data_IF_742326974709
#
_entry.id   IF_742326974709
#
_cell.length_a   1.000
_cell.length_b   1.000
_cell.length_c   1.000
_cell.angle_alpha   90.00
_cell.angle_beta   90.00
_cell.angle_gamma   90.00
#
_symmetry.space_group_name_H-M   'P 1'
#
loop_
_entity.id
_entity.type
_entity.pdbx_description
1 polymer ?
#
# COMPACT_ATOMS: atom_id res chain seq x y z
N UNK A 1 53.50 15.49 -29.51
CA UNK A 1 52.95 14.80 -28.04
C UNK A 1 52.40 13.49 -28.35
N UNK A 2 52.89 12.38 -27.18
CA UNK A 2 51.87 11.40 -27.40
C UNK A 2 50.37 11.01 -26.90
N UNK A 3 49.68 10.17 -27.43
CA UNK A 3 48.54 9.67 -27.50
C UNK A 3 47.86 9.56 -26.22
N UNK A 4 48.24 9.32 -25.24
CA UNK A 4 48.26 9.19 -23.89
C UNK A 4 47.88 10.47 -23.02
N UNK A 5 48.48 11.35 -23.31
CA UNK A 5 48.29 12.97 -23.19
C UNK A 5 46.64 13.61 -23.06
N UNK A 6 46.05 12.83 -24.16
CA UNK A 6 44.48 13.22 -24.60
C UNK A 6 43.55 12.79 -23.68
N UNK A 7 43.75 11.31 -23.30
CA UNK A 7 42.71 10.26 -22.63
C UNK A 7 42.40 10.50 -21.17
N UNK A 8 41.09 10.93 -20.12
CA UNK A 8 41.13 10.47 -18.84
C UNK A 8 41.38 9.41 -18.71
N UNK A 9 41.91 8.73 -16.97
CA UNK A 9 42.16 7.83 -16.39
C UNK A 9 41.09 6.79 -16.67
N UNK A 10 41.76 5.21 -16.75
CA UNK A 10 40.62 4.15 -16.44
C UNK A 10 39.23 4.37 -15.27
N UNK A 11 40.01 4.95 -14.36
CA UNK A 11 39.14 5.02 -13.17
C UNK A 11 38.20 6.24 -13.44
N UNK A 12 38.61 7.29 -14.36
CA UNK A 12 37.74 8.28 -14.34
C UNK A 12 36.79 7.91 -15.20
N UNK A 13 37.41 6.94 -16.14
CA UNK A 13 36.08 6.63 -17.45
C UNK A 13 35.22 5.44 -16.66
N UNK A 14 35.43 4.57 -15.86
CA UNK A 14 34.40 3.54 -15.17
C UNK A 14 33.25 4.32 -14.60
N UNK A 15 33.77 5.06 -13.76
CA UNK A 15 32.94 6.09 -12.84
C UNK A 15 32.10 6.90 -13.31
N UNK A 16 32.57 7.66 -14.45
CA UNK A 16 31.58 8.48 -15.86
C UNK A 16 30.56 6.94 -16.20
N UNK A 17 30.81 6.15 -17.10
CA UNK A 17 29.85 5.39 -17.71
C UNK A 17 28.67 4.72 -16.09
N UNK A 18 29.53 4.17 -15.20
CA UNK A 18 28.56 3.83 -14.32
C UNK A 18 27.46 4.64 -13.30
N UNK A 19 27.96 5.77 -13.42
CA UNK A 19 27.03 7.27 -12.78
C UNK A 19 25.92 7.22 -13.99
N UNK A 20 26.49 7.99 -15.27
CA UNK A 20 25.84 7.95 -16.28
C UNK A 20 24.32 7.11 -16.47
N UNK A 21 24.51 5.67 -16.82
CA UNK A 21 23.94 4.38 -16.46
C UNK A 21 22.93 4.77 -14.95
N UNK A 22 23.59 4.82 -13.99
CA UNK A 22 22.24 4.64 -13.19
C UNK A 22 21.77 5.91 -12.78
N UNK A 23 22.07 7.14 -13.71
CA UNK A 23 21.04 8.21 -13.46
C UNK A 23 20.25 8.48 -14.26
N UNK A 24 20.55 7.54 -15.83
CA UNK A 24 19.47 7.57 -16.64
C UNK A 24 18.40 6.53 -16.03
N UNK A 25 18.98 5.50 -15.68
CA UNK A 25 17.72 4.74 -15.32
C UNK A 25 16.97 5.28 -13.94
N UNK A 26 17.73 5.96 -12.50
CA UNK A 26 17.28 6.97 -11.94
C UNK A 26 16.16 7.61 -12.06
N UNK A 27 16.23 8.92 -13.62
CA UNK A 27 16.04 9.66 -13.69
C UNK A 27 14.16 9.17 -14.34
N UNK A 28 14.61 8.18 -14.68
CA UNK A 28 13.12 7.11 -15.33
C UNK A 28 12.51 6.41 -14.31
N UNK A 29 13.17 5.81 -13.65
CA UNK A 29 12.51 4.69 -12.12
C UNK A 29 11.73 6.39 -11.42
N UNK A 30 12.21 7.32 -11.31
CA UNK A 30 11.75 8.33 -10.13
C UNK A 30 10.02 8.85 -11.14
N UNK A 31 10.07 9.08 -12.36
CA UNK A 31 9.12 9.24 -13.31
C UNK A 31 7.96 7.72 -12.72
N UNK A 32 8.37 6.65 -12.70
CA UNK A 32 7.41 5.35 -12.98
C UNK A 32 6.70 5.88 -11.70
N UNK A 33 7.71 6.04 -11.07
CA UNK A 33 6.79 6.07 -9.55
C UNK A 33 5.51 6.91 -8.92
N UNK A 34 5.66 7.94 -9.90
CA UNK A 34 4.23 8.76 -9.78
C UNK A 34 2.97 8.14 -10.50
N UNK A 35 3.10 6.51 -11.10
CA UNK A 35 1.78 6.27 -12.09
C UNK A 35 2.29 4.49 -10.88
N UNK A 36 3.28 4.00 -9.61
CA UNK A 36 2.33 3.32 -9.07
C UNK A 36 2.28 3.35 -7.84
N UNK A 37 1.07 2.18 -7.47
CA UNK A 37 0.22 2.24 -6.39
C UNK A 37 0.69 0.91 -5.23
N UNK A 38 0.04 1.58 -3.85
CA UNK A 38 0.59 0.30 -2.82
C UNK A 38 0.30 -1.08 -3.32
N UNK A 39 -0.66 -1.43 -3.91
CA UNK A 39 -0.72 -3.07 -4.93
C UNK A 39 0.14 -3.09 -6.56
N UNK A 40 0.72 -2.05 -7.08
CA UNK A 40 1.37 -2.50 -7.94
C UNK A 40 3.01 -2.13 -7.87
N UNK A 41 3.50 -2.78 -6.32
CA UNK A 41 4.70 -2.27 -5.68
C UNK A 41 5.89 -1.11 -5.87
N UNK A 42 4.51 -0.06 -5.57
CA UNK A 42 5.42 1.46 -4.98
C UNK A 42 6.19 1.15 -4.09
N UNK A 43 6.27 0.55 -2.76
CA UNK A 43 7.08 0.19 -1.93
C UNK A 43 8.70 -0.57 -2.34
N UNK A 44 8.60 -1.37 -2.75
CA UNK A 44 9.59 -2.02 -3.49
C UNK A 44 10.25 -1.06 -4.67
N UNK A 45 9.70 -0.48 -5.44
CA UNK A 45 10.12 0.56 -6.18
C UNK A 45 10.70 1.88 -5.34
N UNK A 46 10.15 1.98 -4.73
CA UNK A 46 10.75 3.33 -3.83
C UNK A 46 11.81 2.80 -3.04
N UNK A 47 12.52 1.55 -2.39
CA UNK A 47 13.10 1.08 -1.94
C UNK A 47 14.08 0.86 -3.00
N UNK A 48 14.04 0.61 -4.31
CA UNK A 48 15.24 0.51 -5.24
C UNK A 48 15.61 2.01 -5.98
N UNK A 49 14.69 2.98 -5.71
CA UNK A 49 15.08 3.95 -6.10
C UNK A 49 16.28 4.55 -4.81
N UNK A 50 15.54 4.67 -3.56
CA UNK A 50 16.93 4.53 -2.46
C UNK A 50 17.88 4.57 -2.46
N UNK A 51 17.80 2.95 -2.97
CA UNK A 51 19.12 2.06 -3.11
C UNK A 51 20.02 2.79 -4.13
N UNK A 52 19.10 3.07 -5.21
CA UNK A 52 20.09 3.13 -6.38
C UNK A 52 20.74 4.97 -6.04
N UNK A 53 19.75 6.02 -5.50
CA UNK A 53 20.32 7.32 -4.99
C UNK A 53 21.22 7.30 -3.95
N UNK A 54 21.45 6.36 -3.07
CA UNK A 54 22.45 6.39 -2.43
C UNK A 54 23.52 6.02 -2.86
N UNK A 55 23.80 4.92 -3.52
CA UNK A 55 24.50 4.55 -4.36
C UNK A 55 25.39 5.37 -5.93
N UNK A 56 24.52 6.48 -6.18
CA UNK A 56 24.82 7.55 -7.00
C UNK A 56 25.43 8.49 -6.32
N UNK A 57 25.08 8.58 -4.74
CA UNK A 57 26.10 9.90 -4.23
C UNK A 57 27.25 9.39 -3.72
N UNK A 58 27.55 8.37 -3.45
CA UNK A 58 28.56 7.27 -2.81
C UNK A 58 29.69 7.55 -4.24
N UNK A 59 29.23 7.00 -5.34
CA UNK A 59 30.08 7.22 -6.25
C UNK A 59 30.66 8.54 -6.92
N UNK A 60 29.72 9.24 -6.81
CA UNK A 60 29.60 10.62 -7.05
C UNK A 60 30.77 11.84 -5.97
N UNK A 61 31.00 11.22 -4.73
CA UNK A 61 31.54 11.38 -4.24
C UNK A 61 33.04 11.21 -4.75
N UNK A 62 33.18 9.64 -4.85
CA UNK A 62 33.87 9.21 -4.93
C UNK A 62 34.80 9.36 -6.30
N UNK A 63 34.05 10.29 -7.32
CA UNK A 63 34.52 10.65 -8.58
C UNK A 63 35.28 12.58 -8.43
N UNK A 64 34.38 12.66 -7.47
CA UNK A 64 34.85 13.86 -7.12
C UNK A 64 36.01 13.96 -6.49
N UNK A 65 36.49 13.12 -5.47
CA UNK A 65 37.45 13.19 -5.25
C UNK A 65 38.63 12.69 -5.84
N UNK A 66 37.95 11.53 -6.77
CA UNK A 66 39.21 11.58 -7.93
C UNK A 66 39.71 12.49 -8.74
N UNK A 67 38.85 13.15 -9.40
CA UNK A 67 38.78 14.93 -9.91
C UNK A 67 39.92 15.36 -9.50
N UNK A 68 39.83 15.89 -8.35
CA UNK A 68 40.76 16.64 -7.45
C UNK A 68 41.83 15.97 -7.17
N UNK A 69 42.03 14.76 -7.29
CA UNK A 69 43.62 14.08 -6.50
C UNK A 69 44.26 13.67 -8.25
N UNK A 70 43.67 13.64 -9.71
CA UNK A 70 43.95 13.27 -10.66
C UNK A 70 43.51 14.34 -12.03
N UNK A 71 44.07 15.44 -11.70
CA UNK A 71 43.27 16.54 -13.02
C UNK A 71 43.06 16.06 -14.27
N UNK A 72 41.94 16.74 -14.82
CA UNK A 72 41.78 15.44 -16.09
C UNK A 72 42.27 16.58 -17.19
N UNK A 73 42.57 15.96 -18.61
CA UNK A 73 43.43 16.17 -19.09
C UNK A 73 42.72 17.78 -20.41
N UNK A 74 43.79 18.53 -20.26
CA UNK A 74 43.71 19.44 -21.08
C UNK A 74 42.95 19.87 -21.94
N UNK A 75 41.85 21.25 -21.74
CA UNK A 75 40.57 20.79 -22.59
C UNK A 75 41.02 21.89 -24.34
N UNK A 76 40.59 21.04 -25.29
CA UNK A 76 40.29 21.35 -26.45
C UNK A 76 40.12 22.76 -26.92
N UNK A 77 40.87 23.45 -27.76
CA UNK A 77 40.61 24.50 -28.25
C UNK A 77 39.15 25.04 -28.75
N UNK A 78 38.66 25.56 -27.83
CA UNK A 78 37.26 26.56 -28.25
C UNK A 78 36.88 27.85 -27.66
N UNK A 79 35.71 28.05 -27.96
CA UNK A 79 35.26 29.76 -28.01
C UNK A 79 35.28 29.88 -25.90
N UNK A 80 35.37 30.73 -25.97
CA UNK A 80 35.05 30.88 -24.20
C UNK A 80 33.78 30.41 -23.76
N UNK A 81 32.73 30.86 -24.11
CA UNK A 81 31.46 30.84 -24.52
C UNK A 81 30.80 29.25 -23.91
N UNK A 82 31.41 28.54 -25.10
CA UNK A 82 31.74 27.10 -24.77
C UNK A 82 32.03 26.56 -23.50
N UNK A 83 33.28 26.86 -23.53
CA UNK A 83 34.04 26.57 -22.05
C UNK A 83 33.05 26.96 -20.92
N UNK A 84 32.79 28.25 -20.86
CA UNK A 84 31.71 28.40 -19.35
C UNK A 84 30.63 27.59 -19.73
N UNK A 85 29.49 27.30 -20.72
CA UNK A 85 28.46 26.56 -20.95
C UNK A 85 29.03 25.33 -20.18
N UNK A 86 29.98 24.44 -20.93
CA UNK A 86 30.57 22.85 -20.67
C UNK A 86 30.92 23.14 -18.91
N UNK A 87 31.14 24.14 -18.64
CA UNK A 87 31.37 24.03 -16.99
C UNK A 87 30.13 24.07 -16.36
N UNK A 88 29.74 24.97 -16.34
CA UNK A 88 28.19 25.37 -16.07
C UNK A 88 27.31 24.43 -15.85
N UNK A 89 27.53 23.23 -16.99
CA UNK A 89 26.23 21.89 -16.79
C UNK A 89 27.19 20.79 -16.02
N UNK A 90 28.54 20.85 -15.96
CA UNK A 90 29.18 19.95 -15.34
C UNK A 90 29.35 20.38 -13.90
N UNK A 91 29.23 21.64 -13.33
CA UNK A 91 28.91 21.87 -11.81
C UNK A 91 27.97 21.50 -11.81
N UNK A 92 26.41 21.98 -12.54
CA UNK A 92 24.74 21.60 -11.98
C UNK A 92 24.82 20.40 -12.19
N UNK A 93 25.35 19.27 -13.00
CA UNK A 93 25.44 17.65 -12.85
C UNK A 93 26.36 17.70 -11.25
N UNK A 94 27.03 18.35 -10.61
CA UNK A 94 28.09 18.18 -9.76
C UNK A 94 26.78 18.11 -8.12
N UNK A 95 26.20 19.37 -8.59
CA UNK A 95 25.49 20.03 -7.37
C UNK A 95 24.07 18.59 -7.89
N UNK A 96 23.62 18.25 -8.79
CA UNK A 96 22.37 17.65 -8.77
C UNK A 96 22.48 16.20 -8.20
N UNK A 97 23.81 15.34 -8.65
CA UNK A 97 24.34 14.22 -8.09
C UNK A 97 24.32 14.12 -6.92
N UNK A 98 24.64 15.19 -6.00
CA UNK A 98 24.73 15.14 -4.54
C UNK A 98 23.55 15.50 -3.59
N UNK A 99 23.22 16.92 -4.41
CA UNK A 99 21.83 17.49 -3.61
C UNK A 99 20.84 16.79 -3.75
N UNK A 100 19.94 16.01 -5.29
CA UNK A 100 19.38 15.12 -4.88
C UNK A 100 18.99 14.17 -3.73
N UNK A 101 20.29 13.08 -3.97
CA UNK A 101 20.01 11.92 -3.49
C UNK A 101 20.17 12.42 -1.58
N UNK A 102 20.45 13.27 -1.39
CA UNK A 102 20.69 13.89 0.32
C UNK A 102 19.50 14.71 0.30
N UNK A 103 18.67 15.02 -0.75
CA UNK A 103 17.39 15.59 0.06
C UNK A 103 16.21 14.99 -0.07
N UNK A 104 16.50 13.65 -0.86
CA UNK A 104 15.69 12.33 -0.94
C UNK A 104 15.81 11.54 0.80
N UNK A 105 17.87 11.08 1.00
CA UNK A 105 17.64 10.77 2.21
C UNK A 105 17.15 11.43 3.85
N UNK A 106 17.36 13.26 3.42
CA UNK A 106 16.61 13.98 4.34
C UNK A 106 15.20 13.78 4.40
N UNK A 107 14.32 13.85 3.29
CA UNK A 107 13.15 13.25 3.61
C UNK A 107 12.55 12.32 4.51
N UNK A 108 12.93 11.23 3.92
CA UNK A 108 13.04 9.37 4.62
C UNK A 108 13.38 10.00 5.92
N UNK A 109 14.61 10.46 6.48
CA UNK A 109 14.84 10.52 7.67
C UNK A 109 14.00 11.50 8.44
N UNK A 110 13.25 12.31 8.11
CA UNK A 110 12.09 13.47 8.65
C UNK A 110 10.58 12.61 8.78
N UNK A 111 10.86 11.63 7.78
CA UNK A 111 9.18 11.01 7.93
C UNK A 111 9.01 10.60 9.03
N UNK A 112 7.28 10.66 8.99
CA UNK A 112 6.57 10.69 10.33
C UNK A 112 5.89 8.54 10.24
N UNK A 113 5.85 8.41 9.36
CA UNK A 113 6.25 6.93 9.08
C UNK A 113 7.43 6.39 9.46
N UNK A 114 8.53 6.66 9.87
CA UNK A 114 9.56 5.72 10.26
C UNK A 114 10.03 4.65 9.99
N UNK A 115 9.58 4.69 8.76
CA UNK A 115 10.34 3.38 7.76
C UNK A 115 11.80 3.08 7.26
N UNK A 116 12.43 1.99 8.17
CA UNK A 116 13.87 1.68 7.68
C UNK A 116 13.96 2.00 5.98
N UNK A 117 15.19 2.85 6.20
CA UNK A 117 15.79 2.61 4.81
C UNK A 117 16.49 1.61 4.65
N UNK A 118 16.41 0.35 3.55
CA UNK A 118 16.99 -1.06 3.37
C UNK A 118 17.69 -0.62 1.99
N UNK A 119 18.50 -0.86 1.94
CA UNK A 119 20.08 -0.59 0.47
C UNK A 119 19.90 -2.20 -0.02
N UNK A 120 18.68 -1.90 -1.03
CA UNK A 120 18.76 -2.93 -1.78
C UNK A 120 17.91 -4.47 -0.76
N UNK A 121 16.55 -3.59 0.09
CA UNK A 121 15.73 -4.46 0.82
C UNK A 121 16.58 -5.21 1.63
N UNK A 122 18.13 -5.30 2.05
CA UNK A 122 18.77 -6.32 2.77
C UNK A 122 19.86 -5.83 3.80
N UNK A 123 20.05 -4.07 3.67
CA UNK A 123 20.92 -3.67 4.48
C UNK A 123 20.45 -2.42 4.88
N UNK A 124 20.03 -2.23 6.20
CA UNK A 124 19.70 -1.03 6.70
C UNK A 124 20.75 0.22 6.51
N UNK A 125 20.15 1.29 5.92
CA UNK A 125 20.73 2.35 6.27
C UNK A 125 20.23 3.28 7.08
N UNK A 126 21.47 3.80 7.74
CA UNK A 126 21.08 4.94 9.16
C UNK A 126 20.35 6.05 8.39
N UNK A 127 19.32 7.17 9.41
CA UNK A 127 18.66 8.01 9.07
C UNK A 127 19.80 8.85 9.22
N UNK A 128 19.60 10.13 8.74
CA UNK A 128 20.60 11.30 9.43
C UNK A 128 20.61 11.45 10.90
N UNK A 129 21.86 11.65 11.50
CA UNK A 129 22.16 11.76 12.56
C UNK A 129 21.42 13.42 13.76
N UNK A 130 21.36 14.47 13.14
CA UNK A 130 20.97 15.19 13.43
C UNK A 130 19.61 15.38 13.56
N UNK A 131 18.77 14.83 12.77
CA UNK A 131 17.66 14.96 12.82
C UNK A 131 16.66 14.33 13.52
N UNK A 132 17.33 12.93 14.63
CA UNK A 132 16.55 12.46 15.38
C UNK A 132 15.40 13.32 16.66
N UNK A 133 17.27 14.24 16.84
CA UNK A 133 16.44 15.15 18.02
C UNK A 133 15.43 16.03 18.40
N UNK A 134 15.41 16.21 17.13
CA UNK A 134 14.68 17.76 16.70
C UNK A 134 12.79 17.01 17.36
N UNK A 135 12.12 18.32 16.76
CA UNK A 135 10.89 18.60 17.68
C UNK A 135 9.96 17.86 16.39
N UNK A 136 8.60 17.28 16.15
CA UNK A 136 7.79 17.22 15.18
C UNK A 136 7.76 17.90 13.91
N UNK A 137 7.43 19.47 14.65
CA UNK A 137 6.68 20.56 13.97
C UNK A 137 8.20 20.85 13.20
N UNK A 138 9.26 20.66 13.53
CA UNK A 138 10.75 20.73 12.68
C UNK A 138 11.30 19.83 11.81
N UNK A 139 10.78 18.43 11.91
CA UNK A 139 10.93 17.66 11.54
C UNK A 139 10.01 17.40 9.68
N UNK A 140 8.46 17.84 10.23
CA UNK A 140 7.99 18.29 9.19
C UNK A 140 8.17 19.30 7.96
N UNK A 141 8.51 20.56 8.77
CA UNK A 141 9.19 21.45 7.52
C UNK A 141 10.07 21.28 6.95
N UNK A 142 11.10 20.44 7.47
CA UNK A 142 12.10 19.50 7.19
C UNK A 142 12.13 17.96 5.82
N UNK A 143 10.82 18.09 6.21
CA UNK A 143 10.10 17.13 5.19
C UNK A 143 9.85 17.65 4.04
N UNK A 144 8.62 18.36 3.91
CA UNK A 144 7.93 19.16 3.30
C UNK A 144 9.04 19.73 2.55
N UNK A 145 10.32 20.90 3.04
CA UNK A 145 10.93 21.37 2.19
C UNK A 145 11.84 19.91 1.31
N UNK A 146 12.09 19.24 1.83
CA UNK A 146 13.35 18.41 1.13
C UNK A 146 12.30 17.10 0.02
N UNK A 147 11.01 16.83 0.65
CA UNK A 147 10.58 16.65 -0.68
C UNK A 147 10.38 17.76 -1.78
N UNK A 148 9.80 18.92 -1.97
CA UNK A 148 10.12 19.95 -2.94
C UNK A 148 11.39 20.01 -3.55
N UNK A 149 12.03 20.05 -2.63
CA UNK A 149 13.53 19.86 -3.27
C UNK A 149 14.17 18.63 -3.83
N UNK A 150 14.00 17.81 -3.64
CA UNK A 150 14.15 16.34 -4.40
C UNK A 150 13.33 16.45 -5.89
N UNK A 151 11.81 17.14 -5.72
CA UNK A 151 10.91 16.61 -6.72
C UNK A 151 11.58 17.86 -8.14
N UNK A 152 11.63 19.03 -7.53
CA UNK A 152 12.21 20.39 -8.55
C UNK A 152 13.83 19.49 -8.88
N UNK A 153 14.81 19.07 -7.90
CA UNK A 153 15.91 18.78 -8.68
C UNK A 153 15.87 17.67 -9.71
N UNK A 154 15.19 16.69 -9.89
CA UNK A 154 14.47 15.55 -10.93
C UNK A 154 13.98 16.42 -12.36
N UNK A 155 13.38 17.03 -12.12
CA UNK A 155 13.63 18.24 -13.78
C UNK A 155 14.90 18.81 -13.89
N UNK A 156 15.33 19.54 -12.94
CA UNK A 156 16.52 19.57 -13.53
C UNK A 156 17.87 19.20 -13.56
N UNK A 157 17.56 17.71 -13.27
CA UNK A 157 18.44 16.60 -13.52
C UNK A 157 18.50 16.56 -14.72
N UNK A 158 17.44 16.23 -15.41
CA UNK A 158 16.64 15.66 -17.16
C UNK A 158 17.51 16.47 -17.45
N UNK A 159 16.98 18.15 -17.47
CA UNK A 159 17.75 19.27 -18.07
C UNK A 159 18.87 19.39 -18.78
N UNK A 160 19.32 18.86 -17.65
CA UNK A 160 21.07 18.87 -17.35
C UNK A 160 21.53 18.28 -17.86
N UNK A 161 21.55 16.74 -17.85
CA UNK A 161 21.58 15.33 -18.41
C UNK A 161 21.75 15.64 -20.30
N UNK A 162 20.24 15.96 -20.08
CA UNK A 162 20.02 16.50 -21.91
C UNK A 162 20.90 17.26 -22.26
N UNK A 163 21.49 18.41 -21.98
CA UNK A 163 22.11 19.20 -22.17
C UNK A 163 23.82 18.50 -22.10
N UNK A 164 24.21 17.92 -21.12
CA UNK A 164 25.25 17.17 -21.28
C UNK A 164 25.58 16.18 -22.52
N UNK A 165 24.66 15.18 -22.73
CA UNK A 165 24.86 14.55 -23.82
C UNK A 165 24.73 15.37 -25.29
N UNK A 166 23.41 15.93 -25.43
CA UNK A 166 23.29 16.87 -26.52
C UNK A 166 24.95 17.88 -26.90
N UNK A 167 25.17 18.32 -25.87
CA UNK A 167 26.32 19.10 -25.81
C UNK A 167 27.70 18.02 -26.11
N UNK A 168 27.94 17.27 -25.94
CA UNK A 168 29.17 16.18 -26.37
C UNK A 168 28.33 15.46 -28.05
N UNK A 169 27.54 14.96 -28.26
CA UNK A 169 26.51 14.93 -29.64
C UNK A 169 27.34 16.00 -30.39
N UNK A 170 26.82 17.25 -30.24
CA UNK A 170 27.31 18.10 -31.00
C UNK A 170 28.88 18.40 -31.46
N UNK A 171 29.21 18.23 -30.39
CA UNK A 171 31.08 18.35 -30.36
C UNK A 171 31.80 16.99 -31.53
N UNK A 172 31.51 15.98 -31.26
CA UNK A 172 31.64 14.83 -32.00
C UNK A 172 30.85 14.72 -33.39
N UNK A 173 29.71 15.28 -33.37
CA UNK A 173 29.03 14.77 -34.89
C UNK A 173 29.68 16.00 -36.02
N UNK A 174 29.09 17.23 -34.97
CA UNK A 174 29.11 18.03 -36.10
C UNK A 174 30.24 19.27 -36.15
N UNK A 175 31.33 18.81 -35.33
CA UNK A 175 32.98 19.33 -35.32
C UNK A 175 33.81 18.37 -35.64
N UNK A 176 33.64 17.40 -35.50
CA UNK A 176 34.45 16.38 -36.00
C UNK A 176 35.57 16.08 -34.51
N UNK A 177 35.29 17.11 -33.54
CA UNK A 177 36.64 16.72 -32.13
C UNK A 177 36.35 15.39 -31.85
N UNK A 178 37.31 14.79 -31.03
CA UNK A 178 38.09 14.13 -30.40
C UNK A 178 37.23 13.21 -29.16
N UNK A 179 36.14 14.60 -28.72
CA UNK A 179 35.90 14.61 -27.11
C UNK A 179 35.35 13.37 -26.46
N UNK A 180 34.29 12.55 -27.34
CA UNK A 180 34.32 11.61 -27.32
C UNK A 180 34.71 10.24 -26.62
N UNK A 181 36.25 10.30 -27.98
CA UNK A 181 37.10 9.44 -27.71
C UNK A 181 38.05 9.27 -26.04
N UNK A 182 38.11 10.37 -25.92
CA UNK A 182 38.54 10.73 -23.91
C UNK A 182 38.14 10.31 -23.53
N UNK A 183 36.65 9.86 -23.25
CA UNK A 183 35.81 9.23 -22.09
C UNK A 183 35.33 7.69 -22.66
N UNK A 184 35.13 7.56 -23.89
CA UNK A 184 35.10 6.42 -24.30
C UNK A 184 35.51 4.90 -23.85
N UNK A 185 35.02 3.94 -23.47
CA UNK A 185 35.49 2.76 -22.91
C UNK A 185 36.35 2.28 -23.92
N UNK A 186 37.91 2.62 -23.63
CA UNK A 186 38.54 1.74 -24.86
C UNK A 186 40.05 0.85 -24.88
N UNK A 187 39.54 0.58 -23.38
CA UNK A 187 40.43 -0.54 -22.84
C UNK A 187 40.72 -1.64 -22.37
N UNK A 188 40.09 -2.53 -23.61
CA UNK A 188 40.12 -3.98 -23.33
C UNK A 188 40.16 -4.28 -24.61
N UNK A 189 41.21 -4.00 -25.65
CA UNK A 189 42.07 -4.41 -26.88
C UNK A 189 40.98 -5.10 -27.56
N UNK A 190 40.08 -4.69 -27.83
CA UNK A 190 39.16 -4.90 -28.91
C UNK A 190 38.67 -3.84 -29.70
N UNK A 191 38.89 -3.75 -31.06
CA UNK A 191 38.45 -2.75 -32.22
C UNK A 191 36.74 -2.95 -32.25
N UNK A 192 36.22 -2.92 -31.62
CA UNK A 192 34.80 -2.40 -32.21
C UNK A 192 34.48 -1.18 -32.93
N UNK A 193 33.85 -1.08 -33.70
CA UNK A 193 32.61 0.06 -34.01
C UNK A 193 32.58 0.82 -33.48
N UNK A 194 33.52 2.32 -33.56
CA UNK A 194 33.35 3.20 -32.17
C UNK A 194 31.96 3.90 -32.79
N UNK A 195 30.73 3.90 -33.06
CA UNK A 195 29.25 3.86 -33.08
C UNK A 195 29.16 3.17 -32.59
N UNK A 196 29.18 1.62 -32.65
CA UNK A 196 27.83 0.67 -32.20
C UNK A 196 28.13 0.36 -30.39
N UNK A 197 29.18 0.70 -29.76
CA UNK A 197 29.19 0.25 -28.02
C UNK A 197 28.68 1.77 -27.60
N UNK A 198 28.41 2.87 -28.26
CA UNK A 198 27.33 4.04 -27.98
C UNK A 198 25.85 3.48 -28.24
N UNK A 199 25.86 3.29 -29.27
CA UNK A 199 24.52 2.79 -29.19
C UNK A 199 23.83 1.38 -28.66
N UNK A 200 24.94 0.75 -28.44
CA UNK A 200 24.84 -0.42 -27.25
C UNK A 200 24.33 -0.10 -25.96
N UNK A 201 25.31 0.81 -25.43
CA UNK A 201 25.02 1.42 -23.94
C UNK A 201 23.36 2.45 -24.09
N UNK A 202 23.21 2.98 -24.47
CA UNK A 202 22.24 4.15 -24.89
C UNK A 202 20.48 2.84 -25.32
N UNK A 203 20.99 1.95 -26.33
CA UNK A 203 19.93 0.85 -26.66
C UNK A 203 19.65 -0.07 -25.18
N UNK A 204 20.91 -0.37 -24.24
CA UNK A 204 20.86 -1.11 -22.81
C UNK A 204 19.77 -0.30 -22.24
N UNK A 205 20.10 0.88 -22.13
CA UNK A 205 19.42 1.84 -21.10
C UNK A 205 17.99 2.51 -21.56
N UNK A 206 17.79 2.44 -22.85
CA UNK A 206 16.52 2.59 -23.92
C UNK A 206 15.73 1.13 -23.98
N UNK A 207 16.15 0.24 -24.47
CA UNK A 207 15.86 -0.80 -23.66
C UNK A 207 15.34 -1.47 -22.39
N UNK A 208 16.31 -0.95 -21.39
CA UNK A 208 16.06 -1.62 -20.39
C UNK A 208 14.73 -0.88 -19.50
N UNK A 209 14.39 0.64 -20.12
CA UNK A 209 13.44 1.98 -19.79
C UNK A 209 12.28 1.29 -20.66
N UNK A 210 12.13 0.44 -21.93
CA UNK A 210 11.13 0.15 -22.33
C UNK A 210 10.59 -1.29 -22.23
N UNK A 211 11.32 -2.10 -22.24
CA UNK A 211 10.82 -3.75 -21.23
C UNK A 211 10.71 -3.18 -19.61
N UNK A 212 11.47 -2.28 -19.08
CA UNK A 212 10.70 -1.89 -17.95
C UNK A 212 9.31 -1.56 -17.96
N UNK A 213 9.39 -0.22 -18.75
CA UNK A 213 7.34 0.40 -18.96
C UNK A 213 6.71 -0.82 -19.69
N UNK A 214 7.23 -1.76 -20.42
CA UNK A 214 6.42 -3.54 -21.27
C UNK A 214 6.03 -3.85 -20.16
N UNK A 215 7.03 -4.88 -19.24
CA UNK A 215 6.84 -5.76 -18.41
C UNK A 215 6.23 -5.43 -17.50
N UNK A 216 6.94 -4.27 -16.17
CA UNK A 216 6.29 -4.04 -15.00
C UNK A 216 5.09 -3.42 -15.29
N UNK A 217 4.86 -2.15 -16.46
CA UNK A 217 3.35 -1.15 -16.20
C UNK A 217 2.46 -2.43 -17.19
N UNK A 218 2.36 -3.73 -16.84
CA UNK A 218 1.27 -4.78 -17.77
C UNK A 218 1.46 -6.26 -17.13
N UNK A 219 2.51 -6.28 -17.02
CA UNK A 219 2.60 -7.97 -17.03
C UNK A 219 1.96 -8.38 -15.17
N UNK A 220 0.33 -8.75 -14.90
CA UNK A 220 -0.22 -9.45 -13.86
C UNK A 220 1.02 -9.92 -12.86
N UNK A 221 1.25 -9.57 -12.17
CA UNK A 221 1.86 -10.52 -11.25
C UNK A 221 0.83 -10.80 -10.23
N UNK A 222 0.79 -12.44 -10.85
CA UNK A 222 -0.25 -13.31 -10.20
C UNK A 222 -0.12 -13.58 -8.76
N UNK A 223 -0.48 -12.28 -8.28
CA UNK A 223 -1.63 -12.22 -7.02
C UNK A 223 -2.28 -13.88 -6.92
N UNK A 224 -1.99 -14.33 -5.66
CA UNK A 224 -2.72 -14.64 -5.46
C UNK A 224 -3.79 -14.78 -5.58
N UNK A 225 -5.16 -15.26 -6.32
CA UNK A 225 -6.69 -14.43 -6.88
C UNK A 225 -7.07 -13.76 -5.65
N UNK A 226 -7.74 -12.93 -4.96
CA UNK A 226 -8.22 -12.58 -4.53
C UNK A 226 -9.56 -13.65 -4.47
N UNK A 227 -10.17 -14.32 -3.65
CA UNK A 227 -11.69 -14.92 -3.70
C UNK A 227 -12.28 -14.34 -4.58
N UNK A 228 -12.34 -15.24 -5.69
CA UNK A 228 -13.21 -14.56 -6.95
C UNK A 228 -14.93 -14.07 -6.41
N UNK A 229 -14.79 -12.49 -6.49
CA UNK A 229 -16.32 -12.08 -6.04
C UNK A 229 -17.30 -12.84 -6.45
N UNK A 230 -17.34 -13.86 -7.54
CA UNK A 230 -17.77 -14.30 -7.98
C UNK A 230 -18.29 -15.91 -7.18
N UNK A 231 -17.57 -16.44 -6.16
CA UNK A 231 -17.49 -17.44 -5.22
C UNK A 231 -18.12 -16.60 -3.91
N UNK A 232 -18.49 -15.45 -3.91
CA UNK A 232 -18.83 -14.35 -2.35
C UNK A 232 -20.65 -14.48 -2.63
N UNK A 233 -21.42 -15.26 -2.04
CA UNK A 233 -22.69 -14.96 -2.08
C UNK A 233 -22.74 -13.50 -2.02
N UNK A 234 -23.40 -12.48 -3.24
CA UNK A 234 -23.79 -11.70 -3.55
C UNK A 234 -24.14 -10.24 -2.33
N UNK A 235 -23.38 -9.81 -2.13
CA UNK A 235 -22.97 -8.84 -1.12
C UNK A 235 -24.28 -7.98 -1.35
N UNK A 236 -25.55 -8.08 -1.21
CA UNK A 236 -26.18 -7.04 -1.34
C UNK A 236 -25.43 -5.91 -0.17
N UNK A 237 -25.10 -5.00 -1.16
CA UNK A 237 -24.66 -3.66 -0.80
C UNK A 237 -25.55 -2.53 -0.32
N UNK A 238 -26.10 -2.52 1.02
CA UNK A 238 -26.71 -1.55 1.63
C UNK A 238 -26.70 -0.32 1.23
N UNK A 239 -26.73 0.27 0.45
CA UNK A 239 -26.39 1.72 0.01
C UNK A 239 -26.87 2.46 1.58
N UNK A 240 -25.89 3.55 1.78
CA UNK A 240 -25.95 4.14 2.99
C UNK A 240 -26.69 5.63 2.67
N UNK A 241 -27.91 5.56 1.69
CA UNK A 241 -29.14 6.61 1.78
C UNK A 241 -29.99 6.49 2.14
N UNK A 242 -30.20 5.24 3.41
CA UNK A 242 -31.29 4.75 3.31
C UNK A 242 -31.31 4.64 4.95
N UNK A 243 -30.55 5.31 5.97
CA UNK A 243 -30.61 5.31 7.14
C UNK A 243 -30.50 6.13 8.08
N UNK A 244 -31.01 7.14 7.06
CA UNK A 244 -31.21 8.82 8.07
C UNK A 244 -32.91 9.57 7.71
N UNK A 245 -33.30 8.59 7.37
CA UNK A 245 -35.03 9.33 7.09
C UNK A 245 -35.57 8.87 8.59
N UNK A 246 -35.56 8.55 8.92
CA UNK A 246 -36.18 7.75 11.19
C UNK A 246 -35.90 9.10 11.96
N UNK A 247 -35.48 10.73 11.64
CA UNK A 247 -35.94 11.16 13.00
C UNK A 247 -36.91 12.32 12.74
N UNK A 248 -38.12 12.47 13.15
CA UNK A 248 -39.04 13.62 13.86
C UNK A 248 -39.72 13.47 12.54
N UNK A 249 -41.08 13.09 13.34
CA UNK A 249 -42.37 14.32 13.64
C UNK A 249 -43.36 13.39 13.53
N UNK A 250 -43.88 13.24 15.56
CA UNK A 250 -44.61 13.45 16.28
C UNK A 250 -46.36 13.11 15.85
N UNK A 251 -46.78 12.07 16.71
CA UNK A 251 -48.67 12.44 17.28
C UNK A 251 -49.81 11.25 16.54
N UNK A 252 -49.86 10.59 18.21
CA UNK A 252 -51.03 9.82 18.06
C UNK A 252 -52.38 9.54 17.65
N UNK A 253 -53.39 8.80 17.45
CA UNK A 253 -54.24 8.13 16.71
C UNK A 253 -55.71 8.35 16.81
N UNK A 254 -56.08 7.98 15.63
CA UNK A 254 -58.16 7.43 15.86
C UNK A 254 -58.05 6.48 14.60
N UNK A 255 -58.57 4.84 15.04
CA UNK A 255 -59.88 4.48 15.15
C UNK A 255 -60.53 4.35 13.94
N UNK A 256 -60.96 2.81 13.94
CA UNK A 256 -62.63 2.27 12.82
C UNK A 256 -62.93 2.83 11.65
N UNK A 257 -62.89 1.97 10.87
CA UNK A 257 -63.78 1.36 10.15
C UNK A 257 -64.22 -0.50 9.39
N UNK A 258 -65.21 -0.73 9.49
CA UNK A 258 -65.57 -2.38 8.81
C UNK A 258 -66.58 -2.41 7.96
N UNK A 259 -66.04 -2.90 7.07
CA UNK A 259 -67.02 -3.44 6.12
C UNK A 259 -66.39 -4.86 5.72
N UNK A 260 -67.10 -6.42 6.21
CA UNK A 260 -68.01 -6.54 5.50
C UNK A 260 -67.94 -7.08 4.24
N UNK A 261 -68.06 -7.98 3.48
CA UNK A 261 -68.51 -8.89 2.40
C UNK A 261 -68.04 -9.78 2.65
N UNK A 262 -69.37 -11.20 2.68
CA UNK A 262 -69.50 -12.43 2.44
C UNK A 262 -69.36 -13.37 1.07
N UNK A 263 -69.71 -14.70 1.58
CA UNK A 263 -70.29 -15.67 0.28
C UNK A 263 -68.91 -16.48 -0.20
N UNK A 264 -69.10 -17.63 0.31
CA UNK A 264 -69.28 -19.01 -0.41
C UNK A 264 -69.59 -19.62 -1.69
N UNK A 265 -68.55 -20.55 -1.63
CA UNK A 265 -69.22 -21.93 -2.28
C UNK A 265 -68.44 -23.14 -2.15
N UNK A 266 -69.19 -23.90 -2.25
CA UNK A 266 -69.19 -25.28 -1.48
C UNK A 266 -68.68 -26.04 -2.60
N UNK A 267 -67.65 -27.23 -2.43
CA UNK A 267 -67.86 -28.31 -2.92
C UNK A 267 -67.37 -29.51 -2.32
N UNK A 268 -67.82 -30.38 -1.46
CA UNK A 268 -67.65 -31.68 -0.89
C UNK A 268 -67.20 -32.87 -2.05
N UNK A 269 -65.71 -33.30 -1.91
CA UNK A 269 -65.80 -34.57 -1.89
C UNK A 269 -64.83 -35.33 -0.95
N UNK A 270 -65.86 -36.48 -0.50
CA UNK A 270 -64.89 -37.68 0.52
C UNK A 270 -64.54 -38.45 -0.85
N UNK A 271 -63.50 -39.42 -0.74
CA UNK A 271 -63.08 -40.45 -0.59
C UNK A 271 -61.16 -40.56 -0.18
N UNK A 272 -61.18 -42.20 0.64
CA UNK A 272 -60.23 -42.77 0.59
C UNK A 272 -58.98 -42.49 1.46
N UNK A 273 -58.94 -43.27 2.87
CA UNK A 273 -57.85 -43.27 3.18
C UNK A 273 -56.74 -44.49 2.38
N UNK A 274 -55.73 -44.15 2.70
CA UNK A 274 -54.75 -45.72 2.73
C UNK A 274 -53.81 -45.17 3.58
N UNK A 275 -53.65 -45.94 4.75
CA UNK A 275 -52.48 -46.39 5.33
C UNK A 275 -51.40 -46.29 4.67
N UNK A 276 -49.66 -44.82 4.98
CA UNK A 276 -48.95 -44.96 4.71
C UNK A 276 -48.44 -44.33 6.34
N UNK A 277 -48.15 -45.00 7.11
CA UNK A 277 -47.47 -44.78 8.68
C UNK A 277 -45.82 -44.48 8.30
N UNK A 278 -45.92 -43.16 7.87
CA UNK A 278 -44.92 -41.96 8.27
C UNK A 278 -44.41 -41.81 9.35
N UNK A 279 -43.24 -41.98 10.05
CA UNK A 279 -42.88 -41.43 11.14
C UNK A 279 -42.96 -40.06 11.37
N UNK A 280 -44.50 -39.28 11.66
CA UNK A 280 -44.05 -38.25 11.99
C UNK A 280 -42.72 -37.51 13.08
N UNK A 281 -42.28 -37.37 12.64
CA UNK A 281 -41.00 -36.57 13.70
C UNK A 281 -41.96 -35.68 14.27
N UNK A 282 -41.61 -35.74 15.50
CA UNK A 282 -42.32 -34.57 16.82
C UNK A 282 -41.65 -33.47 16.65
N UNK A 283 -41.93 -32.15 15.94
CA UNK A 283 -41.52 -31.03 15.54
C UNK A 283 -40.41 -31.20 17.41
N UNK A 284 -39.24 -31.01 17.18
CA UNK A 284 -38.46 -30.80 18.45
C UNK A 284 -39.06 -29.78 18.62
N UNK A 285 -39.21 -29.31 19.86
CA UNK A 285 -39.65 -28.25 20.32
C UNK A 285 -38.53 -27.35 20.66
N UNK A 286 -38.86 -26.03 19.79
CA UNK A 286 -37.48 -25.41 19.70
C UNK A 286 -36.71 -25.15 20.40
N UNK A 287 -35.40 -25.51 20.45
CA UNK A 287 -34.77 -25.31 21.92
C UNK A 287 -34.99 -23.57 22.12
N UNK A 288 -35.56 -23.56 23.20
CA UNK A 288 -35.82 -22.06 23.97
C UNK A 288 -34.09 -21.67 24.88
N UNK A 289 -33.40 -22.30 24.90
CA UNK A 289 -31.87 -22.41 25.55
C UNK A 289 -31.05 -22.07 24.71
N UNK A 290 -29.71 -21.09 24.76
CA UNK A 290 -28.89 -20.55 24.12
C UNK A 290 -27.41 -21.43 24.83
N UNK A 291 -26.71 -21.81 23.73
CA UNK A 291 -25.68 -22.82 23.18
C UNK A 291 -24.64 -22.58 23.19
N UNK A 292 -23.58 -23.08 23.60
CA UNK A 292 -21.67 -22.98 23.64
C UNK A 292 -21.68 -23.27 21.71
N UNK A 293 -21.12 -22.16 20.93
CA UNK A 293 -20.50 -22.62 19.75
C UNK A 293 -19.46 -22.51 20.05
N UNK A 294 -18.43 -23.84 19.59
CA UNK A 294 -17.49 -23.66 19.09
C UNK A 294 -16.99 -23.52 17.41
N UNK A 295 -16.02 -22.45 17.19
CA UNK A 295 -15.62 -22.00 15.84
C UNK A 295 -14.99 -23.21 15.60
N UNK A 296 -15.05 -24.12 14.62
CA UNK A 296 -14.74 -25.05 13.50
C UNK A 296 -13.97 -24.77 12.17
N UNK A 297 -14.23 -23.71 11.73
CA UNK A 297 -13.53 -23.47 10.16
C UNK A 297 -13.52 -21.80 10.33
N UNK A 298 -12.12 -21.06 10.87
CA UNK A 298 -11.31 -19.78 10.71
C UNK A 298 -10.77 -19.34 9.66
N UNK A 299 -11.78 -18.81 9.22
CA UNK A 299 -11.32 -17.70 8.25
C UNK A 299 -10.71 -16.33 8.34
N UNK A 300 -9.58 -15.96 8.24
CA UNK A 300 -9.04 -14.48 8.54
C UNK A 300 -10.17 -13.42 8.53
N UNK A 301 -9.73 -13.07 9.97
CA UNK A 301 -11.36 -11.27 9.89
C UNK A 301 -10.73 -10.09 8.85
N UNK A 302 -11.32 -9.93 7.90
CA UNK A 302 -11.37 -9.04 6.32
C UNK A 302 -10.94 -7.37 7.60
N UNK A 303 -10.11 -6.52 7.14
CA UNK A 303 -10.65 -5.24 7.10
C UNK A 303 -10.13 -4.20 5.94
N UNK A 304 -10.58 -3.04 5.43
CA UNK A 304 -10.71 -2.15 4.05
C UNK A 304 -10.96 -1.12 4.47
N UNK A 305 -9.74 -0.13 4.43
CA UNK A 305 -10.39 1.28 4.82
C UNK A 305 -9.47 2.12 3.08
N UNK A 306 -10.21 3.32 3.19
CA UNK A 306 -9.34 4.08 1.86
C UNK A 306 -8.30 4.82 2.42
N UNK A 307 -7.24 5.37 2.08
CA UNK A 307 -6.18 5.59 2.37
C UNK A 307 -5.23 6.39 0.88
N UNK A 308 -5.60 8.14 1.12
CA UNK A 308 -5.09 8.98 -0.49
C UNK A 308 -6.04 8.61 -1.30
N UNK A 309 -7.29 8.18 -1.60
CA UNK A 309 -8.19 7.55 -2.56
C UNK A 309 -8.54 6.43 -2.96
N UNK A 310 -7.13 5.67 -2.78
CA UNK A 310 -7.19 3.97 -2.80
C UNK A 310 -7.78 3.14 -1.30
N UNK A 311 -8.52 1.69 -2.04
CA UNK A 311 -9.15 1.13 -1.24
C UNK A 311 -7.71 0.15 -0.79
N UNK A 312 -7.20 0.39 0.68
CA UNK A 312 -6.76 -0.56 1.22
C UNK A 312 -6.97 -1.67 1.91
N UNK A 313 -7.05 -2.77 1.77
CA UNK A 313 -7.38 -4.16 1.98
C UNK A 313 -6.16 -5.14 3.19
N UNK A 314 -6.51 -5.55 4.29
CA UNK A 314 -5.88 -6.51 4.83
C UNK A 314 -6.62 -7.35 6.16
N UNK A 315 -6.63 -8.41 6.46
CA UNK A 315 -7.00 -8.91 7.59
C UNK A 315 -5.71 -9.43 8.93
N UNK A 316 -6.43 -10.65 9.48
CA UNK A 316 -6.04 -10.03 10.86
C UNK A 316 -6.17 -12.43 10.75
N UNK A 317 -5.09 -12.63 11.11
CA UNK A 317 -5.08 -14.30 11.10
C UNK A 317 -5.35 -14.69 12.34
N UNK A 318 -4.95 -14.28 13.76
CA UNK A 318 -4.69 -14.71 15.03
C UNK A 318 -6.06 -13.72 15.97
N UNK A 319 -7.63 -15.23 15.74
CA UNK A 319 -8.10 -14.63 16.23
C UNK A 319 -9.01 -15.73 17.20
N UNK A 320 -10.10 -15.60 18.01
CA UNK A 320 -10.66 -16.90 19.00
C UNK A 320 -11.86 -15.75 18.98
N UNK A 321 -13.22 -16.88 19.62
CA UNK A 321 -14.07 -16.20 19.84
C UNK A 321 -15.27 -17.41 20.86
N UNK A 322 -15.37 -17.04 22.15
CA UNK A 322 -16.49 -17.77 22.86
C UNK A 322 -17.67 -16.89 22.35
N UNK A 323 -18.27 -17.98 21.89
CA UNK A 323 -19.65 -17.50 21.34
C UNK A 323 -20.89 -18.59 22.39
N UNK A 324 -22.11 -17.68 22.97
CA UNK A 324 -22.96 -18.38 23.48
C UNK A 324 -24.34 -17.59 22.59
N UNK A 325 -25.34 -18.90 21.58
CA UNK A 325 -26.53 -18.62 20.97
C UNK A 325 -27.49 -19.16 20.88
N UNK A 326 -28.59 -18.72 21.09
CA UNK A 326 -29.96 -18.98 20.55
C UNK A 326 -30.94 -18.26 19.88
N UNK A 327 -31.41 -18.75 19.17
CA UNK A 327 -32.23 -17.98 18.16
C UNK A 327 -33.57 -17.67 18.92
N UNK A 328 -34.25 -17.96 19.75
CA UNK A 328 -35.23 -18.13 20.65
C UNK A 328 -34.63 -17.08 22.36
N UNK A 329 -33.26 -17.25 22.37
CA UNK A 329 -32.32 -17.25 23.88
C UNK A 329 -31.95 -15.92 23.46
N UNK A 330 -32.43 -15.10 22.85
CA UNK A 330 -31.23 -13.98 21.78
C UNK A 330 -30.78 -12.85 23.84
N UNK A 331 -31.68 -13.06 24.87
CA UNK A 331 -30.91 -12.40 25.43
C UNK A 331 -30.04 -13.20 26.68
N UNK A 332 -30.10 -14.57 26.37
CA UNK A 332 -28.84 -15.22 26.77
C UNK A 332 -27.68 -15.24 26.10
N UNK A 333 -27.62 -14.38 25.14
CA UNK A 333 -26.63 -15.12 24.01
C UNK A 333 -25.45 -13.70 24.10
N UNK A 334 -23.96 -14.40 23.68
CA UNK A 334 -22.99 -13.70 24.36
C UNK A 334 -22.07 -13.60 22.66
N UNK A 335 -21.62 -12.65 22.42
CA UNK A 335 -20.46 -12.87 21.35
C UNK A 335 -19.32 -12.06 22.28
N UNK A 336 -18.08 -12.87 22.83
CA UNK A 336 -16.86 -12.47 22.75
C UNK A 336 -15.77 -12.45 21.80
N UNK A 337 -14.93 -11.88 21.07
CA UNK A 337 -14.13 -11.95 20.19
C UNK A 337 -12.84 -11.18 20.78
N UNK A 338 -11.52 -11.99 20.76
CA UNK A 338 -10.32 -11.29 20.80
C UNK A 338 -9.66 -11.94 19.61
N UNK A 339 -8.48 -10.31 19.27
CA UNK A 339 -7.93 -10.23 18.01
C UNK A 339 -6.67 -10.38 18.08
N UNK A 340 -5.59 -11.18 17.73
CA UNK A 340 -4.18 -10.42 18.20
C UNK A 340 -3.72 -9.87 16.67
N UNK A 341 -3.75 -8.32 16.99
CA UNK A 341 -3.08 -7.01 16.39
C UNK A 341 -1.90 -7.38 15.74
N UNK A 342 -0.81 -7.85 16.12
CA UNK A 342 0.15 -8.39 15.16
C UNK A 342 0.11 -9.70 14.44
N UNK A 343 -1.56 -9.51 13.91
CA UNK A 343 -1.28 -10.79 13.10
C UNK A 343 -1.89 -10.22 12.37
N UNK A 344 -2.24 -8.79 11.82
CA UNK A 344 -2.46 -7.48 10.80
C UNK A 344 -1.92 -7.68 9.41
N UNK A 345 -1.94 -8.26 8.40
CA UNK A 345 -1.38 -8.31 6.89
C UNK A 345 -2.26 -7.49 5.86
N UNK A 346 -1.64 -6.48 4.78
CA UNK A 346 -2.32 -6.36 4.19
C UNK A 346 -1.66 -6.99 2.74
N UNK A 347 -0.08 -7.00 2.48
CA UNK A 347 -0.17 -7.76 1.72
C UNK A 347 1.09 -6.70 0.88
N UNK A 348 1.55 -5.26 2.01
CA UNK A 348 2.04 -4.55 1.61
C UNK A 348 2.69 -4.56 2.86
N UNK A 349 4.36 -4.22 2.52
CA UNK A 349 5.18 -4.00 3.64
C UNK A 349 5.73 -3.09 4.28
N UNK A 350 5.25 -1.90 3.64
CA UNK A 350 5.64 -0.85 4.30
C UNK A 350 4.34 -0.87 5.07
N UNK A 351 2.92 -0.79 4.80
CA UNK A 351 1.74 -0.86 5.66
C UNK A 351 1.89 -1.54 6.95
N UNK A 352 2.34 -3.26 6.45
CA UNK A 352 2.47 -3.91 7.30
C UNK A 352 3.44 -3.97 8.79
N UNK A 353 4.82 -2.69 8.03
CA UNK A 353 5.66 -2.53 9.03
C UNK A 353 5.11 -1.06 10.04
N UNK A 354 3.95 -0.42 9.40
CA UNK A 354 3.42 1.08 10.41
C UNK A 354 2.71 0.06 10.91
N UNK A 355 2.14 -0.93 10.87
CA UNK A 355 0.33 -1.33 11.13
C UNK A 355 0.78 -1.33 13.20
N UNK A 356 2.07 -2.34 13.31
CA UNK A 356 2.12 -2.61 15.15
C UNK A 356 2.56 -1.07 15.60
N UNK A 357 2.81 0.03 15.19
CA UNK A 357 3.75 1.12 15.72
C UNK A 357 2.58 1.69 16.29
N UNK A 358 3.12 2.97 17.54
CA UNK A 358 2.27 3.35 18.28
C UNK A 358 1.63 4.30 17.86
N UNK A 359 1.58 4.96 16.76
CA UNK A 359 0.50 6.05 15.96
C UNK A 359 -0.74 4.93 15.01
N UNK A 360 -1.19 3.55 15.24
CA UNK A 360 -1.73 2.67 14.33
C UNK A 360 -1.94 1.86 15.71
N UNK A 361 -1.64 0.43 15.46
CA UNK A 361 -2.05 -0.47 16.58
C UNK A 361 -1.90 -0.27 18.28
N UNK A 362 -0.93 0.14 18.58
CA UNK A 362 0.39 0.11 19.67
C UNK A 362 0.58 -0.92 20.32
N UNK A 363 1.07 -2.38 19.50
CA UNK A 363 0.67 -3.82 19.95
C UNK A 363 1.49 -3.80 20.98
N UNK A 364 2.94 -3.29 21.71
CA UNK A 364 3.44 -3.47 22.35
C UNK A 364 2.84 -2.88 23.70
N UNK A 365 1.73 -2.54 23.83
CA UNK A 365 1.24 -1.56 25.35
C UNK A 365 -0.17 -2.44 25.08
N UNK A 366 -0.46 -2.69 23.65
CA UNK A 366 -2.32 -3.15 23.26
C UNK A 366 -2.07 -4.27 22.36
N UNK A 367 -1.79 -5.33 23.18
CA UNK A 367 -1.63 -6.83 21.53
C UNK A 367 -2.67 -7.36 21.21
N UNK A 368 -3.99 -7.28 22.07
CA UNK A 368 -5.34 -7.67 21.51
C UNK A 368 -6.17 -6.64 21.58
N UNK A 369 -6.94 -6.39 20.69
CA UNK A 369 -8.77 -6.16 20.09
C UNK A 369 -9.54 -6.87 20.46
N UNK A 370 -10.29 -6.46 21.31
CA UNK A 370 -11.35 -7.57 22.10
C UNK A 370 -12.89 -7.05 21.86
N UNK A 371 -14.09 -7.41 20.93
CA UNK A 371 -15.43 -7.15 20.30
C UNK A 371 -16.08 -8.11 21.75
N UNK A 372 -17.26 -6.99 22.52
CA UNK A 372 -17.84 -7.99 23.50
C UNK A 372 -19.16 -7.33 23.56
N UNK A 373 -20.79 -8.26 22.53
CA UNK A 373 -21.86 -8.13 22.52
C UNK A 373 -22.27 -7.59 23.82
N UNK A 374 -22.93 -6.76 24.02
CA UNK A 374 -24.07 -6.36 25.10
C UNK A 374 -25.84 -6.60 25.01
N UNK A 375 -26.41 -6.48 23.17
CA UNK A 375 -27.06 -7.17 23.21
C UNK A 375 -27.02 -7.69 21.92
N UNK A 376 -28.54 -8.47 21.58
CA UNK A 376 -27.98 -9.32 20.13
C UNK A 376 -30.31 -9.59 19.83
N UNK A 377 -30.21 -8.49 19.04
CA UNK A 377 -31.21 -8.39 18.15
C UNK A 377 -31.93 -9.36 16.87
N UNK A 378 -32.86 -9.78 16.42
CA UNK A 378 -33.25 -10.32 15.08
C UNK A 378 -33.83 -9.01 14.18
N UNK A 379 -33.27 -9.43 13.16
CA UNK A 379 -33.52 -8.69 12.34
C UNK A 379 -34.90 -9.06 11.05
N UNK A 380 -35.19 -10.52 11.35
CA UNK A 380 -35.44 -11.29 10.55
C UNK A 380 -35.07 -12.29 9.32
N UNK A 381 -35.46 -13.08 8.65
CA UNK A 381 -34.62 -13.75 7.94
C UNK A 381 -33.23 -14.40 8.29
N UNK A 382 -32.78 -14.76 8.86
CA UNK A 382 -31.50 -15.33 8.93
C UNK A 382 -30.56 -13.83 10.00
N UNK A 383 -30.97 -12.86 10.00
CA UNK A 383 -30.15 -12.02 10.04
C UNK A 383 -30.23 -11.38 11.40
N UNK A 384 -28.95 -11.04 12.08
CA UNK A 384 -28.84 -10.37 13.34
C UNK A 384 -28.24 -9.08 13.59
N UNK A 385 -28.44 -8.36 14.61
CA UNK A 385 -27.61 -7.33 14.88
C UNK A 385 -27.15 -7.47 16.20
N UNK A 386 -25.78 -7.62 16.17
CA UNK A 386 -25.08 -7.70 17.57
C UNK A 386 -24.74 -6.13 18.13
N UNK A 387 -24.86 -5.36 19.09
CA UNK A 387 -24.62 -4.55 19.79
C UNK A 387 -23.22 -4.94 20.66
N UNK A 388 -21.87 -3.63 21.01
CA UNK A 388 -21.22 -4.41 21.47
C UNK A 388 -20.22 -3.04 22.06
N UNK A 389 -19.22 -3.63 22.82
CA UNK A 389 -17.90 -2.63 22.71
C UNK A 389 -16.67 -3.43 22.55
N UNK A 390 -16.08 -2.73 21.16
CA UNK A 390 -14.79 -3.15 20.99
C UNK A 390 -13.59 -2.26 21.45
N UNK A 391 -13.28 -2.90 22.11
CA UNK A 391 -12.18 -2.36 22.79
C UNK A 391 -10.73 -2.76 22.01
N UNK A 392 -9.86 -1.54 21.40
CA UNK A 392 -8.62 -1.10 20.60
C UNK A 392 -8.01 -0.29 20.97
N UNK A 393 -6.47 -0.20 20.98
CA UNK A 393 -5.75 0.41 21.38
C UNK A 393 -5.67 1.48 22.84
N UNK A 394 -5.91 0.41 24.06
CA UNK A 394 -6.74 0.99 25.28
C UNK A 394 -7.59 2.05 25.05
N UNK A 395 -8.46 2.55 23.69
CA UNK A 395 -9.92 3.02 23.87
C UNK A 395 -10.76 1.59 23.64
N UNK A 396 -12.08 2.04 24.35
CA UNK A 396 -13.17 1.43 23.88
C UNK A 396 -14.30 2.09 23.28
N UNK A 397 -14.94 1.65 22.27
CA UNK A 397 -15.95 2.50 21.74
C UNK A 397 -17.34 1.27 21.48
N UNK A 398 -18.09 1.90 21.22
CA UNK A 398 -19.45 0.92 20.64
C UNK A 398 -19.48 0.84 19.57
N UNK A 399 -19.51 -0.52 19.17
CA UNK A 399 -19.27 -0.92 17.86
C UNK A 399 -20.87 -1.78 17.33
N UNK A 400 -21.57 -1.77 16.16
CA UNK A 400 -22.83 -2.66 16.18
C UNK A 400 -21.96 -4.02 14.92
N UNK A 401 -22.04 -5.22 14.92
CA UNK A 401 -22.08 -5.98 14.30
C UNK A 401 -23.30 -6.75 13.56
N UNK A 402 -23.50 -6.38 12.33
CA UNK A 402 -24.13 -7.10 11.36
C UNK A 402 -24.25 -8.56 10.93
N UNK A 403 -24.56 -9.65 11.14
CA UNK A 403 -24.68 -10.56 10.15
C UNK A 403 -25.75 -11.97 9.70
N UNK A 404 -25.46 -13.12 9.18
CA UNK A 404 -26.76 -13.54 8.50
C UNK A 404 -26.02 -15.00 9.35
N UNK A 405 -27.12 -15.75 9.57
CA UNK A 405 -26.67 -17.66 10.66
C UNK A 405 -27.19 -18.21 9.92
N UNK A 406 -26.83 -19.33 9.22
CA UNK A 406 -27.71 -20.81 8.64
C UNK A 406 -27.17 -21.28 9.76
N UNK A 407 -27.79 -22.38 10.83
CA UNK A 407 -28.29 -23.27 11.75
C UNK A 407 -28.66 -24.40 11.08
N UNK A 408 -27.93 -25.48 11.12
CA UNK A 408 -27.99 -26.89 10.43
C UNK A 408 -27.72 -27.59 11.00
N UNK A 409 -29.00 -27.97 12.09
CA UNK A 409 -28.75 -28.50 13.44
C UNK A 409 -27.52 -28.73 14.49
N UNK A 410 -26.46 -29.39 14.62
CA UNK A 410 -25.64 -28.64 15.04
C UNK A 410 -24.61 -27.95 14.64
N UNK A 411 -24.41 -27.23 13.40
CA UNK A 411 -23.48 -26.45 12.89
C UNK A 411 -23.94 -25.28 12.23
N UNK A 412 -23.75 -24.63 12.33
CA UNK A 412 -23.86 -22.91 11.86
C UNK A 412 -22.90 -22.62 11.18
N UNK A 413 -23.41 -21.84 10.28
CA UNK A 413 -22.16 -20.95 9.49
C UNK A 413 -22.85 -19.58 9.49
N UNK A 414 -21.83 -18.58 10.01
CA UNK A 414 -22.05 -17.30 10.10
C UNK A 414 -21.20 -16.20 9.67
N UNK A 415 -21.87 -15.26 8.50
CA UNK A 415 -21.23 -14.11 7.85
C UNK A 415 -21.79 -12.59 8.01
N UNK A 416 -21.20 -12.20 8.34
CA UNK A 416 -20.87 -10.58 9.15
C UNK A 416 -19.76 -9.39 8.81
N UNK A 417 -20.59 -8.12 9.06
CA UNK A 417 -19.68 -6.62 9.15
C UNK A 417 -20.30 -6.05 10.09
N UNK A 418 -19.16 -4.74 9.99
CA UNK A 418 -19.00 -4.16 10.67
C UNK A 418 -18.60 -2.77 10.09
N UNK A 419 -18.66 -1.36 10.46
CA UNK A 419 -18.21 -0.30 10.34
C UNK A 419 -17.75 0.32 11.52
N UNK A 420 -16.35 0.66 11.52
CA UNK A 420 -15.33 1.06 12.75
C UNK A 420 -14.94 2.36 12.36
N UNK A 421 -14.91 3.20 12.89
CA UNK A 421 -14.35 4.54 12.87
C UNK A 421 -13.23 4.95 13.79
N UNK A 422 -11.98 4.40 12.81
CA UNK A 422 -10.41 5.01 13.32
C UNK A 422 -10.37 5.67 14.52
N UNK A 423 -10.89 6.89 13.88
CA UNK A 423 -10.23 8.39 14.70
C UNK A 423 -10.75 8.12 16.11
N UNK A 424 -11.46 7.76 16.40
CA UNK A 424 -12.51 7.23 18.04
C UNK A 424 -11.15 6.65 18.60
N UNK A 425 -10.58 5.55 17.83
CA UNK A 425 -9.41 4.88 18.97
C UNK A 425 -8.19 5.66 18.70
N UNK A 426 -8.07 6.90 18.04
CA UNK A 426 -6.68 7.60 17.65
C UNK A 426 -6.01 6.82 16.63
N UNK A 427 -6.22 6.42 15.56
CA UNK A 427 -5.23 5.31 14.80
C UNK A 427 -4.88 6.32 14.01
N UNK A 428 -4.03 6.73 13.67
CA UNK A 428 -3.30 7.59 12.25
C UNK A 428 -3.81 8.34 12.25
N UNK A 429 -4.06 9.04 13.67
CA UNK A 429 -4.55 10.64 13.99
C UNK A 429 -3.48 11.67 13.37
N UNK A 430 -2.08 11.25 13.03
CA UNK A 430 -1.27 12.51 12.57
C UNK A 430 -1.16 12.75 11.69
N UNK A 431 -0.02 13.13 10.61
CA UNK A 431 0.00 13.54 9.30
C UNK A 431 0.63 12.34 8.12
N UNK A 432 -0.18 11.24 8.11
CA UNK A 432 -0.07 10.40 7.16
C UNK A 432 -0.73 10.67 5.58
N UNK A 433 -1.23 11.49 5.72
CA UNK A 433 -2.10 11.86 3.97
C UNK A 433 -3.58 11.53 4.88
N UNK A 434 -4.65 11.64 3.41
CA UNK A 434 -6.19 11.58 4.05
C UNK A 434 -6.04 10.00 3.55
N UNK A 435 -6.55 9.91 5.17
CA UNK A 435 -7.07 8.00 5.50
C UNK A 435 -8.66 8.31 6.10
N UNK A 436 -9.60 7.62 5.26
CA UNK A 436 -10.71 7.57 5.35
C UNK A 436 -11.04 7.32 7.26
N UNK A 437 -12.19 8.22 8.19
CA UNK A 437 -12.14 7.59 8.99
C UNK A 437 -13.14 6.05 9.18
N UNK A 438 -14.16 5.94 8.51
CA UNK A 438 -14.45 4.90 8.38
C UNK A 438 -13.57 3.55 7.65
N UNK A 439 -13.47 2.39 9.05
CA UNK A 439 -12.96 0.91 8.45
C UNK A 439 -14.25 -0.06 8.00
N UNK A 440 -14.46 -0.55 7.15
CA UNK A 440 -15.06 -1.87 7.02
C UNK A 440 -13.92 -2.84 7.76
N UNK A 441 -14.82 -3.91 8.43
CA UNK A 441 -14.58 -5.19 8.88
C UNK A 441 -15.58 -6.20 8.31
N UNK A 442 -14.47 -7.36 7.89
CA UNK A 442 -16.03 -8.44 7.41
C UNK A 442 -15.28 -9.82 8.53
N UNK A 443 -16.35 -10.70 8.51
CA UNK A 443 -15.63 -12.02 8.99
C UNK A 443 -16.58 -13.04 8.31
N UNK A 444 -16.02 -14.06 8.46
CA UNK A 444 -16.91 -15.74 7.98
C UNK A 444 -16.38 -17.17 8.79
N UNK A 445 -16.75 -17.26 9.53
CA UNK A 445 -17.06 -18.85 10.05
C UNK A 445 -17.48 -19.89 9.89
N UNK A 446 -17.04 -21.03 10.63
CA UNK A 446 -18.30 -22.18 10.94
C UNK A 446 -18.16 -22.08 11.99
N UNK A 447 -19.19 -22.63 13.27
CA UNK A 447 -19.14 -23.23 14.12
C UNK A 447 -19.78 -24.42 14.47
N UNK A 448 -19.45 -25.09 15.62
CA UNK A 448 -20.51 -26.64 16.23
C UNK A 448 -20.84 -25.91 17.64
N UNK A 449 -21.78 -26.86 17.94
CA UNK A 449 -22.68 -26.88 19.50
C UNK A 449 -22.37 -28.05 20.41
#
# INVERSE_FOLDING_TARGET
MSDRQQRYSAIAILLHWIIAALLAFELGLGRGLEHLTLATGLFDVTQLHKSIGITILLLSIARLGWRLLNPPPAPLPDSALNHVLAKTVHIGLYAFMIGAPLSGWLMVSTSKLDIDTLLFSTIPWPDIPWVGGLEASAKEALNGAAEWVHGALGWVGVALFALHVVGALRHHLLRGEPLLGRILPGAFGLRPNRGAMVIGLFALASVSLTLWAQNWGGGKAETPAPLAAEDMPATQTLKLNELQADAVEDEEPEATEATEDAEEEDDAAEDEAEDNAEQEEEPEEPATTAYDWRVTNKQPIGFAFVWNGETVRGSFSDWNATIRFGEQALDQSNIDVSIGLASARTGNAQVDEALPGADFFAIAANPRARFRSNDIRSLGGNRYEARGNLSLRGSSQPVTLRFTLDIDGTTASANGNASVNRAAFGIANGSYGDIADAVQVDFNFSASR
#
